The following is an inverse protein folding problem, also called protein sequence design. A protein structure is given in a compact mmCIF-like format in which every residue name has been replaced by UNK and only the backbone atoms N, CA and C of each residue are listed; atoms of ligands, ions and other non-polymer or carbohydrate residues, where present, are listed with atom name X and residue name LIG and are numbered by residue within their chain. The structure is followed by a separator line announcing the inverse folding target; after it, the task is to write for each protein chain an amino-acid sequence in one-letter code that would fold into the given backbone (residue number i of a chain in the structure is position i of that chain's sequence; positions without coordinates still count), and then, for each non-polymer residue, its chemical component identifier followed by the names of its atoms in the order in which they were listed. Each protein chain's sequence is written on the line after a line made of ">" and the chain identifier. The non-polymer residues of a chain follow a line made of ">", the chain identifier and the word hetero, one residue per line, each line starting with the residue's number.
data_IF_103192952708
#
_entry.id   IF_103192952708
#
_cell.length_a   1.000
_cell.length_b   1.000
_cell.length_c   1.000
_cell.angle_alpha   90.00
_cell.angle_beta   90.00
_cell.angle_gamma   90.00
#
_symmetry.space_group_name_H-M   'P 1'
#
loop_
_entity.id
_entity.type
_entity.pdbx_description
1 polymer ?
#
# COMPACT_ATOMS: atom_id res chain seq x y z
N UNK A 1 45.07 -52.81 -14.12
CA UNK A 1 43.88 -53.27 -15.39
C UNK A 1 42.12 -53.25 -14.64
N UNK A 2 41.70 -52.31 -15.22
CA UNK A 2 41.02 -52.06 -16.32
C UNK A 2 39.68 -53.13 -16.36
N UNK A 3 38.51 -52.78 -16.15
CA UNK A 3 37.45 -52.22 -16.75
C UNK A 3 36.47 -52.09 -16.07
N UNK A 4 35.43 -50.95 -15.79
CA UNK A 4 34.25 -50.50 -16.31
C UNK A 4 33.13 -50.88 -15.05
N UNK A 5 32.78 -50.04 -14.92
CA UNK A 5 31.13 -49.56 -14.42
C UNK A 5 30.19 -49.17 -15.59
N UNK A 6 28.92 -48.46 -16.28
CA UNK A 6 28.34 -48.43 -14.93
C UNK A 6 26.70 -48.95 -14.91
N UNK A 7 25.97 -48.10 -14.49
CA UNK A 7 24.49 -48.40 -14.59
C UNK A 7 23.56 -49.43 -14.34
N UNK A 8 22.77 -49.39 -13.80
CA UNK A 8 21.20 -49.09 -13.56
C UNK A 8 20.54 -49.09 -12.51
N UNK A 9 21.19 -48.40 -10.68
CA UNK A 9 20.01 -48.03 -10.23
C UNK A 9 19.33 -47.06 -10.32
N UNK A 10 17.88 -47.10 -11.22
CA UNK A 10 17.42 -45.99 -10.58
C UNK A 10 16.89 -46.05 -9.55
N UNK A 11 16.74 -45.67 -8.63
CA UNK A 11 16.12 -44.78 -7.38
C UNK A 11 15.04 -44.05 -8.27
N UNK A 12 13.94 -44.79 -8.25
CA UNK A 12 12.44 -44.14 -8.31
C UNK A 12 11.80 -43.52 -7.17
N UNK A 13 12.71 -42.24 -7.35
CA UNK A 13 12.05 -41.23 -6.77
C UNK A 13 10.60 -40.90 -7.28
N UNK A 14 9.51 -41.54 -7.50
CA UNK A 14 8.33 -41.03 -7.33
C UNK A 14 8.16 -39.97 -6.16
N UNK A 15 8.65 -39.26 -7.03
CA UNK A 15 7.98 -37.58 -6.24
C UNK A 15 6.64 -38.16 -6.66
N UNK A 16 5.96 -38.80 -5.56
CA UNK A 16 4.53 -38.83 -5.16
C UNK A 16 4.18 -37.22 -5.49
N UNK A 17 3.78 -36.68 -6.25
CA UNK A 17 2.58 -35.78 -6.82
C UNK A 17 1.38 -36.05 -6.13
N UNK A 18 1.14 -36.27 -5.21
CA UNK A 18 -0.21 -36.19 -4.36
C UNK A 18 -0.85 -35.01 -5.43
N UNK A 19 -1.61 -35.57 -6.10
CA UNK A 19 -2.48 -34.42 -6.29
C UNK A 19 -3.45 -34.11 -5.49
N UNK A 20 -3.60 -32.80 -5.33
CA UNK A 20 -4.87 -32.13 -4.33
C UNK A 20 -5.88 -32.73 -4.70
N UNK A 21 -6.47 -33.33 -3.10
CA UNK A 21 -7.71 -33.76 -3.26
C UNK A 21 -9.09 -33.09 -4.01
N UNK A 22 -8.81 -31.68 -3.76
CA UNK A 22 -9.46 -30.76 -4.12
C UNK A 22 -8.85 -29.36 -4.98
N UNK A 23 -8.69 -29.01 -6.27
CA UNK A 23 -8.45 -27.75 -6.67
C UNK A 23 -9.45 -27.11 -7.28
N UNK A 24 -9.02 -25.82 -6.27
CA UNK A 24 -9.56 -24.46 -5.98
C UNK A 24 -9.64 -23.33 -7.35
N UNK A 25 -10.10 -22.82 -8.24
CA UNK A 25 -10.06 -21.72 -9.00
C UNK A 25 -10.66 -20.55 -8.47
N UNK A 26 -9.98 -19.86 -8.73
CA UNK A 26 -10.51 -18.08 -7.75
C UNK A 26 -10.49 -16.90 -8.70
N UNK A 27 -11.68 -16.64 -8.49
CA UNK A 27 -11.58 -14.75 -9.07
C UNK A 27 -12.17 -13.92 -8.47
N UNK A 28 -11.19 -12.52 -7.99
CA UNK A 28 -11.92 -11.36 -7.67
C UNK A 28 -12.26 -10.72 -8.02
N UNK A 29 -13.31 -10.20 -7.61
CA UNK A 29 -13.98 -8.84 -8.48
C UNK A 29 -14.14 -7.46 -7.37
N UNK A 30 -12.81 -6.36 -7.21
CA UNK A 30 -12.79 -5.74 -6.44
C UNK A 30 -13.32 -3.98 -7.08
N UNK A 31 -14.57 -4.02 -6.08
CA UNK A 31 -15.33 -2.73 -6.53
C UNK A 31 -14.99 -1.63 -5.92
N UNK A 32 -14.36 -1.75 -4.83
CA UNK A 32 -13.65 -0.28 -4.34
C UNK A 32 -12.74 -0.70 -3.37
N UNK A 33 -11.30 0.25 -3.34
CA UNK A 33 -10.66 0.15 -1.88
C UNK A 33 -10.96 1.69 -1.70
N UNK A 34 -10.85 2.22 -0.11
CA UNK A 34 -11.17 3.10 0.19
C UNK A 34 -10.57 2.81 1.24
N UNK A 35 -10.60 4.25 2.42
CA UNK A 35 -10.57 4.25 3.71
C UNK A 35 -8.70 4.11 4.31
N UNK A 36 -8.22 4.35 3.58
CA UNK A 36 -6.68 3.79 3.87
C UNK A 36 -6.36 5.00 4.91
N UNK A 37 -5.79 4.16 5.77
CA UNK A 37 -5.66 4.64 7.09
C UNK A 37 -3.62 4.21 7.21
N UNK A 38 -2.99 5.42 7.00
CA UNK A 38 -1.04 5.66 6.72
C UNK A 38 -0.43 5.17 8.71
N UNK A 39 -1.48 5.43 9.91
CA UNK A 39 -0.90 4.68 10.84
C UNK A 39 -1.18 3.39 11.41
N UNK A 40 -1.84 2.87 11.14
CA UNK A 40 -2.01 1.47 11.00
C UNK A 40 -1.96 0.52 9.87
N UNK A 41 -1.59 1.27 8.82
CA UNK A 41 -1.10 1.01 7.39
C UNK A 41 -2.75 -0.07 7.17
N UNK A 42 -4.09 0.30 7.06
CA UNK A 42 -4.98 -0.17 6.95
C UNK A 42 -5.67 0.49 5.45
N UNK A 43 -6.73 -0.52 5.11
CA UNK A 43 -7.17 0.17 4.05
C UNK A 43 -8.84 -1.32 4.29
N UNK A 44 -9.51 -0.67 3.56
CA UNK A 44 -10.68 -1.24 3.78
C UNK A 44 -11.10 -1.70 2.03
N UNK A 45 -11.97 -2.84 1.89
CA UNK A 45 -12.30 -3.25 0.55
C UNK A 45 -13.47 -4.05 -0.01
N UNK A 46 -14.58 -3.69 -0.88
CA UNK A 46 -15.83 -3.85 -1.34
C UNK A 46 -15.36 -4.99 -2.12
N UNK A 47 -16.03 -5.86 -2.38
CA UNK A 47 -15.68 -7.04 -3.74
C UNK A 47 -16.18 -8.29 -3.25
N UNK A 48 -16.13 -9.26 -4.41
CA UNK A 48 -16.33 -10.46 -4.80
C UNK A 48 -15.73 -11.51 -4.72
N UNK A 49 -15.77 -12.33 -4.05
CA UNK A 49 -14.73 -13.91 -4.08
C UNK A 49 -15.54 -14.66 -5.04
N UNK A 50 -15.37 -15.44 -5.91
CA UNK A 50 -15.65 -16.41 -6.75
C UNK A 50 -14.93 -17.89 -6.63
N UNK A 51 -15.28 -18.80 -5.79
CA UNK A 51 -13.96 -20.51 -5.97
C UNK A 51 -15.51 -21.19 -6.54
N UNK A 52 -14.50 -22.06 -7.35
CA UNK A 52 -15.06 -23.34 -8.74
C UNK A 52 -14.56 -24.43 -7.92
N UNK A 53 -14.71 -24.83 -7.49
CA UNK A 53 -14.33 -27.00 -7.44
C UNK A 53 -15.11 -27.49 -8.07
N UNK A 54 -14.48 -29.15 -8.13
CA UNK A 54 -15.81 -30.11 -8.47
C UNK A 54 -15.61 -30.91 -7.37
N UNK A 55 -17.05 -31.40 -6.90
CA UNK A 55 -17.25 -32.93 -6.30
C UNK A 55 -18.46 -33.67 -6.89
N UNK A 56 -17.97 -34.46 -7.49
CA UNK A 56 -18.99 -35.57 -8.24
C UNK A 56 -19.52 -36.06 -7.33
N UNK A 57 -19.27 -35.99 -5.84
CA UNK A 57 -20.19 -36.98 -4.48
C UNK A 57 -21.01 -36.10 -4.05
N UNK A 58 -20.78 -34.83 -3.97
CA UNK A 58 -21.67 -34.03 -3.43
C UNK A 58 -23.42 -34.36 -2.86
N UNK A 59 -23.63 -34.35 -2.02
CA UNK A 59 -24.73 -34.97 -1.68
C UNK A 59 -26.15 -34.27 -2.19
N UNK A 60 -26.06 -32.88 -2.24
CA UNK A 60 -27.04 -31.56 -2.92
C UNK A 60 -26.91 -31.80 -4.25
N UNK A 61 -25.92 -32.79 -5.05
CA UNK A 61 -25.87 -32.86 -6.59
C UNK A 61 -27.41 -32.78 -7.50
N UNK A 62 -27.54 -31.94 -8.03
CA UNK A 62 -29.11 -32.37 -8.71
C UNK A 62 -28.89 -33.43 -9.96
N UNK A 63 -30.01 -34.21 -10.16
CA UNK A 63 -30.23 -35.28 -11.54
C UNK A 63 -30.38 -34.49 -12.80
N UNK A 64 -30.31 -33.48 -12.97
CA UNK A 64 -30.50 -32.88 -13.64
C UNK A 64 -30.77 -31.15 -13.99
N UNK A 65 -29.88 -30.18 -14.65
CA UNK A 65 -29.64 -28.66 -14.21
C UNK A 65 -28.93 -28.26 -13.62
N UNK A 66 -29.10 -27.20 -12.55
CA UNK A 66 -28.61 -26.42 -11.53
C UNK A 66 -29.38 -26.53 -10.36
N UNK A 67 -28.69 -26.67 -9.22
CA UNK A 67 -29.21 -26.14 -7.62
C UNK A 67 -28.36 -24.84 -7.37
N UNK A 68 -29.21 -24.06 -6.73
CA UNK A 68 -29.02 -22.65 -6.73
C UNK A 68 -28.99 -22.46 -5.27
N UNK A 69 -28.26 -21.80 -4.11
CA UNK A 69 -28.65 -21.85 -2.78
C UNK A 69 -28.01 -20.39 -2.27
N UNK A 70 -28.92 -19.58 -1.59
CA UNK A 70 -28.50 -18.16 -1.47
C UNK A 70 -28.73 -17.98 0.38
N UNK A 71 -27.55 -17.06 0.81
CA UNK A 71 -28.02 -16.18 2.43
C UNK A 71 -27.99 -17.74 3.52
N UNK A 72 -28.98 -17.51 3.81
CA UNK A 72 -29.69 -18.27 5.13
C UNK A 72 -30.30 -19.51 4.57
N UNK A 73 -30.43 -19.67 3.78
CA UNK A 73 -30.12 -21.32 3.13
C UNK A 73 -29.34 -22.08 2.81
N UNK A 74 -27.97 -21.17 2.49
CA UNK A 74 -26.68 -22.08 2.82
C UNK A 74 -26.13 -21.96 4.36
N UNK A 75 -26.65 -20.96 4.64
CA UNK A 75 -26.62 -21.03 6.44
C UNK A 75 -26.74 -22.69 6.74
N UNK A 76 -27.93 -22.58 7.16
CA UNK A 76 -28.33 -23.52 7.75
C UNK A 76 -27.98 -25.22 7.07
N UNK A 77 -27.37 -25.03 5.46
CA UNK A 77 -26.89 -26.19 5.14
C UNK A 77 -25.77 -26.43 5.54
N UNK A 78 -24.71 -24.92 5.85
CA UNK A 78 -23.53 -25.86 6.68
C UNK A 78 -23.38 -26.18 8.12
N UNK A 79 -24.50 -25.65 8.66
CA UNK A 79 -25.17 -26.22 10.01
C UNK A 79 -25.62 -28.20 9.91
N UNK A 80 -25.86 -28.38 8.71
CA UNK A 80 -26.28 -29.52 8.16
C UNK A 80 -25.45 -30.37 8.17
N UNK A 81 -23.70 -30.03 7.98
CA UNK A 81 -22.74 -30.88 7.30
C UNK A 81 -22.59 -30.58 6.32
N UNK A 82 -22.91 -30.02 5.33
CA UNK A 82 -22.53 -30.11 3.76
C UNK A 82 -21.01 -29.39 3.86
N UNK A 83 -20.45 -29.61 3.30
CA UNK A 83 -19.04 -29.60 2.85
C UNK A 83 -18.49 -28.03 2.27
N UNK A 84 -18.60 -26.62 2.29
CA UNK A 84 -17.94 -25.89 1.56
C UNK A 84 -16.64 -24.79 2.31
N UNK A 85 -15.32 -25.25 1.81
CA UNK A 85 -13.88 -24.73 2.66
C UNK A 85 -14.02 -23.50 2.59
N UNK A 86 -14.02 -23.34 4.07
CA UNK A 86 -13.41 -22.40 4.75
C UNK A 86 -12.61 -21.21 4.63
N UNK A 87 -12.35 -20.45 3.55
CA UNK A 87 -11.53 -18.97 3.07
C UNK A 87 -10.89 -18.01 4.02
N UNK A 88 -10.16 -18.07 4.84
CA UNK A 88 -9.68 -17.09 5.40
C UNK A 88 -8.93 -16.27 5.09
N UNK A 89 -9.02 -14.99 5.41
CA UNK A 89 -8.38 -13.71 4.60
C UNK A 89 -7.35 -13.54 6.06
N UNK A 90 -5.88 -14.06 5.19
CA UNK A 90 -4.80 -13.86 6.37
C UNK A 90 -4.46 -12.42 7.22
N UNK A 91 -4.52 -11.60 5.82
CA UNK A 91 -4.42 -10.06 6.36
C UNK A 91 -5.44 -9.39 6.63
N UNK A 92 -6.40 -9.83 7.26
CA UNK A 92 -7.52 -9.44 7.57
C UNK A 92 -7.81 -8.96 9.10
N UNK A 93 -7.90 -7.72 9.07
CA UNK A 93 -8.49 -7.29 10.71
C UNK A 93 -9.58 -6.96 11.31
N UNK A 94 -9.87 -8.50 12.08
CA UNK A 94 -11.22 -8.28 12.73
C UNK A 94 -11.55 -9.66 11.77
N UNK A 95 -13.24 -9.40 11.42
CA UNK A 95 -13.80 -9.85 10.34
C UNK A 95 -14.16 -9.32 9.11
N UNK A 96 -14.51 -10.34 8.06
CA UNK A 96 -14.91 -9.44 6.76
C UNK A 96 -16.91 -9.61 7.14
N UNK A 97 -17.38 -8.48 6.43
CA UNK A 97 -18.89 -8.78 6.34
C UNK A 97 -18.88 -9.52 5.07
N UNK A 98 -19.69 -10.37 4.91
CA UNK A 98 -20.23 -11.01 3.72
C UNK A 98 -21.69 -10.88 3.64
N UNK A 99 -22.59 -9.85 3.10
CA UNK A 99 -23.88 -9.33 2.94
C UNK A 99 -24.89 -10.33 2.07
N UNK A 100 -24.43 -10.70 1.27
CA UNK A 100 -24.99 -11.96 0.45
C UNK A 100 -23.63 -13.01 -0.06
N UNK A 101 -24.02 -14.20 -0.33
CA UNK A 101 -23.63 -15.28 -0.88
C UNK A 101 -24.66 -16.06 -1.37
N UNK A 102 -23.98 -17.05 -2.70
CA UNK A 102 -24.62 -17.86 -2.94
C UNK A 102 -23.51 -19.11 -3.45
N UNK A 103 -23.82 -20.15 -2.98
CA UNK A 103 -23.52 -21.87 -4.13
C UNK A 103 -24.76 -22.19 -5.18
N UNK A 104 -23.83 -22.54 -5.89
CA UNK A 104 -24.19 -23.21 -7.42
C UNK A 104 -23.50 -24.44 -7.93
N UNK A 105 -24.66 -25.44 -7.94
CA UNK A 105 -24.09 -26.86 -7.54
C UNK A 105 -24.98 -27.21 -9.15
N UNK A 106 -23.80 -27.57 -10.02
CA UNK A 106 -24.25 -28.88 -11.40
C UNK A 106 -24.71 -29.90 -11.36
N UNK A 107 -25.57 -30.04 -11.77
CA UNK A 107 -25.40 -32.04 -12.38
C UNK A 107 -24.21 -32.76 -13.03
N UNK A 108 -23.15 -31.88 -13.31
CA UNK A 108 -21.77 -32.70 -13.47
C UNK A 108 -20.93 -32.29 -11.85
N UNK A 109 -21.22 -31.69 -11.18
CA UNK A 109 -20.28 -31.84 -9.98
C UNK A 109 -19.75 -30.59 -9.48
N UNK A 110 -19.59 -29.27 -10.45
CA UNK A 110 -19.10 -28.13 -10.40
C UNK A 110 -19.86 -27.69 -9.43
N UNK A 111 -19.03 -27.09 -8.74
CA UNK A 111 -19.88 -26.11 -7.54
C UNK A 111 -18.80 -24.79 -7.77
N UNK A 112 -19.64 -23.63 -7.48
CA UNK A 112 -19.77 -22.32 -7.81
C UNK A 112 -20.01 -21.63 -6.42
N UNK A 113 -19.17 -21.24 -5.23
CA UNK A 113 -19.05 -20.58 -3.86
C UNK A 113 -18.96 -19.28 -4.64
N UNK A 114 -20.14 -18.31 -4.81
CA UNK A 114 -19.80 -16.44 -4.40
C UNK A 114 -20.11 -15.80 -3.36
N UNK A 115 -19.05 -15.18 -2.72
CA UNK A 115 -19.64 -13.95 -1.89
C UNK A 115 -19.12 -12.84 -1.96
N UNK A 116 -20.35 -12.12 -1.84
CA UNK A 116 -19.86 -10.38 -1.79
C UNK A 116 -18.91 -10.62 -0.41
N UNK A 117 -17.92 -9.23 -0.25
CA UNK A 117 -17.41 -9.48 1.13
C UNK A 117 -17.02 -8.13 1.05
N UNK A 118 -16.97 -7.25 2.36
CA UNK A 118 -16.33 -5.86 3.60
C UNK A 118 -15.92 -6.43 4.15
N UNK A 119 -14.36 -5.88 3.90
CA UNK A 119 -13.03 -6.29 4.75
C UNK A 119 -12.49 -5.10 5.25
N UNK A 120 -11.56 -5.14 6.41
CA UNK A 120 -10.33 -4.11 6.39
C UNK A 120 -9.08 -5.05 6.62
N UNK A 121 -8.13 -4.69 5.38
CA UNK A 121 -7.16 -5.51 5.65
C UNK A 121 -5.76 -4.61 5.68
N UNK A 122 -4.79 -5.15 6.48
CA UNK A 122 -3.57 -5.08 6.73
C UNK A 122 -2.05 -5.27 5.48
N UNK A 123 -1.38 -3.81 5.05
CA UNK A 123 -0.31 -4.62 4.23
C UNK A 123 0.68 -3.19 5.03
N UNK A 124 1.90 -4.01 4.28
CA UNK A 124 3.15 -2.87 4.51
C UNK A 124 3.16 -1.61 3.37
N UNK A 125 2.83 -0.38 3.89
CA UNK A 125 2.86 0.57 3.49
C UNK A 125 3.71 1.81 3.74
N UNK A 126 5.04 2.19 2.35
CA UNK A 126 6.25 3.50 2.17
C UNK A 126 5.30 4.92 2.06
N UNK A 127 5.43 5.51 2.82
CA UNK A 127 4.56 6.69 2.58
C UNK A 127 5.62 8.24 2.74
N UNK A 128 7.18 7.37 2.68
CA UNK A 128 8.50 8.41 2.17
C UNK A 128 7.67 9.51 1.17
N UNK A 129 7.34 8.81 0.09
CA UNK A 129 7.51 9.89 -1.39
C UNK A 129 6.11 10.49 -1.19
N UNK A 130 5.00 10.49 0.35
CA UNK A 130 3.32 11.30 0.01
C UNK A 130 3.74 12.46 -0.38
N UNK A 131 2.89 13.05 -1.13
CA UNK A 131 1.61 12.59 -1.74
C UNK A 131 1.99 11.81 -3.16
N UNK A 132 3.38 11.58 -3.44
CA UNK A 132 3.57 10.96 -4.84
C UNK A 132 3.81 9.41 -4.20
N UNK A 133 3.57 8.94 -3.71
CA UNK A 133 3.38 7.35 -3.15
C UNK A 133 2.53 6.25 -4.16
N UNK A 134 2.98 5.05 -4.41
CA UNK A 134 2.72 4.09 -4.55
C UNK A 134 2.37 2.76 -4.02
N UNK A 135 1.50 2.42 -3.61
CA UNK A 135 1.11 1.47 -2.54
C UNK A 135 0.67 0.30 -3.22
N UNK A 136 0.59 -1.09 -2.87
CA UNK A 136 0.57 -2.40 -3.19
C UNK A 136 -0.92 -3.23 -2.04
N UNK A 137 -2.10 -2.68 -2.46
CA UNK A 137 -3.17 -3.78 -1.85
C UNK A 137 -3.22 -5.21 -1.85
N UNK A 138 -3.02 -5.74 -0.99
CA UNK A 138 -2.61 -7.19 -1.23
C UNK A 138 -4.26 -7.95 -0.43
N UNK A 139 -4.68 -8.80 -0.79
CA UNK A 139 -5.68 -9.93 -0.40
C UNK A 139 -4.85 -11.01 -0.31
N UNK A 140 -4.49 -11.87 1.12
CA UNK A 140 -4.02 -12.90 1.12
C UNK A 140 -5.34 -13.70 1.47
N UNK A 141 -4.96 -14.88 1.15
CA UNK A 141 -6.20 -15.94 1.06
C UNK A 141 -5.77 -17.03 1.00
N UNK A 142 -6.37 -17.96 2.02
CA UNK A 142 -5.60 -19.27 2.61
C UNK A 142 -6.85 -20.17 3.38
N UNK A 143 -6.80 -21.60 2.78
CA UNK A 143 -7.91 -22.55 3.34
C UNK A 143 -7.38 -22.35 4.93
N UNK A 144 -8.46 -22.47 5.81
CA UNK A 144 -8.41 -22.47 6.80
C UNK A 144 -8.26 -23.60 7.63
N UNK A 145 -8.50 -24.92 7.23
CA UNK A 145 -8.51 -26.32 7.87
C UNK A 145 -7.39 -27.39 6.80
N UNK A 146 -7.10 -26.64 5.71
CA UNK A 146 -6.61 -27.52 4.84
C UNK A 146 -5.33 -27.69 4.20
N UNK A 147 -4.11 -28.44 4.34
CA UNK A 147 -3.12 -28.10 3.68
C UNK A 147 -3.31 -28.61 2.59
N UNK A 148 -1.81 -28.13 1.44
CA UNK A 148 -2.09 -28.00 -0.17
C UNK A 148 -2.43 -29.84 -0.44
N UNK A 149 -2.17 -30.34 0.54
CA UNK A 149 -2.62 -32.10 -0.09
C UNK A 149 -4.01 -32.42 -0.29
N UNK A 150 -4.96 -31.89 0.62
CA UNK A 150 -6.37 -31.95 0.81
C UNK A 150 -6.78 -30.38 -0.14
N UNK A 151 -6.25 -29.63 -0.04
CA UNK A 151 -6.93 -28.27 -0.85
C UNK A 151 -5.67 -27.51 -1.76
N UNK A 152 -5.68 -27.09 -2.84
CA UNK A 152 -4.74 -26.36 -3.60
C UNK A 152 -5.39 -25.26 -4.20
N UNK A 153 -5.12 -23.92 -4.37
CA UNK A 153 -5.43 -23.19 -4.83
C UNK A 153 -5.02 -23.47 -6.69
N UNK A 154 -5.79 -23.40 -7.80
CA UNK A 154 -5.32 -23.52 -8.99
C UNK A 154 -5.26 -21.81 -9.76
N UNK A 155 -6.16 -21.47 -10.77
CA UNK A 155 -5.77 -20.50 -11.37
C UNK A 155 -6.61 -19.29 -10.74
N UNK A 156 -5.65 -18.60 -10.50
CA UNK A 156 -6.66 -17.12 -9.89
C UNK A 156 -6.60 -15.82 -10.89
N UNK A 157 -7.63 -15.57 -10.75
CA UNK A 157 -8.03 -14.01 -11.59
C UNK A 157 -8.85 -13.40 -10.49
N UNK A 158 -7.85 -11.66 -11.09
CA UNK A 158 -8.70 -10.74 -10.35
C UNK A 158 -9.05 -9.68 -11.35
N UNK A 159 -9.92 -8.79 -10.97
CA UNK A 159 -10.79 -7.89 -12.15
C UNK A 159 -10.83 -6.66 -10.93
N UNK A 160 -10.72 -5.77 -11.38
CA UNK A 160 -10.84 -4.49 -11.03
C UNK A 160 -11.96 -3.46 -11.77
N UNK A 161 -13.51 -3.69 -11.06
CA UNK A 161 -14.70 -3.09 -11.43
C UNK A 161 -14.22 -1.44 -11.80
N UNK A 162 -14.62 -0.60 -12.68
CA UNK A 162 -14.69 0.84 -12.77
C UNK A 162 -16.26 1.44 -12.57
N UNK A 163 -16.12 1.10 -11.15
CA UNK A 163 -17.75 1.24 -10.34
C UNK A 163 -18.13 2.90 -10.34
N UNK A 164 -17.54 3.18 -11.56
CA UNK A 164 -17.65 4.72 -11.61
C UNK A 164 -16.66 6.00 -10.86
N UNK A 165 -16.73 6.85 -11.45
CA UNK A 165 -16.07 8.28 -11.22
C UNK A 165 -14.33 7.85 -10.55
N UNK A 166 -13.88 7.35 -11.70
CA UNK A 166 -12.40 7.52 -11.66
C UNK A 166 -11.27 9.51 -11.25
N UNK A 167 -12.62 10.09 -11.59
CA UNK A 167 -12.43 11.34 -11.11
C UNK A 167 -12.00 12.12 -9.43
N UNK A 168 -13.01 11.16 -8.97
CA UNK A 168 -13.30 11.45 -7.23
C UNK A 168 -12.27 11.04 -6.54
N UNK A 169 -11.88 8.84 -6.91
CA UNK A 169 -11.27 8.32 -6.23
C UNK A 169 -10.03 9.58 -5.84
N UNK A 170 -9.38 8.88 -4.57
CA UNK A 170 -8.16 9.00 -4.11
C UNK A 170 -6.96 8.46 -5.01
N UNK A 171 -7.21 7.70 -5.25
CA UNK A 171 -6.04 6.59 -5.47
C UNK A 171 -6.43 6.11 -7.39
N UNK A 172 -5.65 6.04 -8.15
CA UNK A 172 -5.33 5.36 -9.65
C UNK A 172 -5.09 4.20 -9.65
N UNK A 173 -5.87 3.09 -9.64
CA UNK A 173 -5.35 1.87 -9.32
C UNK A 173 -4.51 1.52 -10.93
N UNK A 174 -3.62 0.64 -11.03
CA UNK A 174 -2.97 0.16 -11.83
C UNK A 174 -3.82 -0.89 -12.63
N UNK A 175 -3.68 -0.96 -13.93
CA UNK A 175 -4.53 -1.74 -14.67
C UNK A 175 -4.36 -3.74 -14.65
N UNK A 176 -3.20 -3.92 -14.09
CA UNK A 176 -2.88 -5.03 -14.11
C UNK A 176 -2.40 -5.60 -12.55
N UNK A 177 -3.91 -6.06 -12.28
CA UNK A 177 -3.98 -6.36 -10.88
C UNK A 177 -3.25 -8.15 -10.65
N UNK A 178 -2.46 -8.81 -10.23
CA UNK A 178 -1.58 -10.09 -9.91
C UNK A 178 -2.15 -11.12 -9.11
N UNK A 179 -2.41 -11.74 -9.21
CA UNK A 179 -2.82 -13.40 -8.65
C UNK A 179 -1.25 -14.35 -8.31
N UNK A 180 -0.88 -14.96 -7.28
CA UNK A 180 0.23 -15.74 -6.70
C UNK A 180 -0.11 -17.20 -5.99
N UNK A 181 -0.24 -17.91 -6.37
CA UNK A 181 -0.15 -19.12 -5.72
C UNK A 181 1.15 -19.40 -4.96
N UNK A 182 1.59 -19.69 -3.95
CA UNK A 182 2.40 -20.01 -3.14
C UNK A 182 2.10 -21.37 -2.05
N UNK A 183 3.22 -21.22 -1.82
CA UNK A 183 3.45 -22.59 -0.20
C UNK A 183 3.94 -21.65 0.83
N UNK A 184 3.07 -21.98 1.84
CA UNK A 184 3.41 -21.42 3.61
C UNK A 184 3.39 -23.12 4.65
N UNK A 185 4.40 -22.89 5.13
CA UNK A 185 4.48 -23.39 6.25
C UNK A 185 4.53 -22.98 7.82
N UNK A 186 4.13 -23.23 8.72
CA UNK A 186 3.65 -23.40 10.01
C UNK A 186 4.99 -23.80 10.73
N UNK A 187 5.70 -23.58 11.45
CA UNK A 187 6.62 -24.22 12.04
C UNK A 187 6.28 -24.54 13.41
N UNK A 188 5.36 -24.11 13.96
CA UNK A 188 4.30 -24.64 15.26
C UNK A 188 3.62 -25.47 15.37
N UNK A 189 3.51 -25.79 13.64
CA UNK A 189 2.78 -27.37 13.61
C UNK A 189 3.02 -27.84 13.36
N UNK A 190 4.59 -28.14 12.67
CA UNK A 190 5.11 -29.42 12.27
C UNK A 190 5.92 -30.55 13.31
N UNK A 191 4.60 -31.37 13.21
CA UNK A 191 4.83 -32.49 14.26
C UNK A 191 5.79 -33.57 13.51
N UNK A 192 5.93 -34.26 12.15
CA UNK A 192 7.31 -34.72 11.95
C UNK A 192 7.55 -34.74 10.59
N UNK A 193 6.60 -33.67 9.74
CA UNK A 193 6.65 -33.46 8.36
C UNK A 193 5.93 -32.30 8.25
N UNK A 194 7.03 -31.10 7.38
CA UNK A 194 6.88 -29.55 7.47
C UNK A 194 5.52 -29.62 6.46
N UNK A 195 3.96 -29.31 7.16
CA UNK A 195 2.87 -29.11 6.46
C UNK A 195 3.04 -27.88 5.49
N UNK A 196 2.62 -27.78 4.73
CA UNK A 196 2.33 -26.86 3.50
C UNK A 196 1.02 -26.33 3.34
N UNK A 197 0.55 -24.78 3.70
CA UNK A 197 -0.81 -24.47 3.33
C UNK A 197 -0.47 -23.90 1.71
N UNK A 198 -1.26 -24.02 0.58
CA UNK A 198 -1.50 -23.08 -0.25
C UNK A 198 -1.94 -21.75 -0.21
N UNK A 199 -1.44 -20.84 -0.18
CA UNK A 199 -1.58 -19.32 -0.53
C UNK A 199 -2.17 -18.72 -1.14
N UNK A 200 -2.85 -17.69 -1.65
CA UNK A 200 -3.12 -16.93 -2.67
C UNK A 200 -2.84 -15.51 -2.38
N UNK A 201 -2.16 -15.04 -2.89
CA UNK A 201 -1.72 -13.50 -2.87
C UNK A 201 -1.99 -12.87 -3.91
N UNK A 202 -3.27 -11.85 -3.73
CA UNK A 202 -3.71 -10.74 -4.83
C UNK A 202 -3.28 -9.37 -4.48
N UNK A 203 -3.28 -8.86 -5.54
CA UNK A 203 -1.85 -7.56 -4.94
C UNK A 203 -2.35 -6.59 -6.44
N UNK A 204 -3.13 -5.25 -5.67
CA UNK A 204 -3.34 -4.29 -6.43
C UNK A 204 -2.54 -2.79 -6.56
N UNK A 205 -1.66 -2.61 -7.27
CA UNK A 205 -0.68 -1.48 -7.27
C UNK A 205 -1.48 -0.19 -7.30
N UNK A 206 -1.77 0.65 -6.93
CA UNK A 206 -2.48 2.12 -6.72
C UNK A 206 -1.23 3.24 -6.84
N UNK A 207 -1.57 4.40 -7.62
CA UNK A 207 -1.07 5.74 -7.55
C UNK A 207 -1.86 6.89 -6.86
N UNK A 208 -1.22 7.26 -5.52
CA UNK A 208 -1.71 8.15 -5.24
C UNK A 208 -2.16 9.61 -6.05
N UNK A 209 -3.29 9.96 -6.11
CA UNK A 209 -3.37 11.63 -6.91
C UNK A 209 -3.18 12.75 -5.92
N UNK A 210 -1.87 13.62 -6.77
CA UNK A 210 -0.96 14.58 -6.04
C UNK A 210 -1.86 16.09 -5.84
N UNK A 211 -2.83 16.38 -6.59
CA UNK A 211 -3.49 17.26 -7.30
C UNK A 211 -3.92 18.03 -6.19
N UNK A 212 -4.50 17.48 -5.42
CA UNK A 212 -5.21 18.20 -3.99
C UNK A 212 -3.80 18.65 -2.96
N UNK A 213 -2.97 17.77 -3.00
CA UNK A 213 -1.74 17.99 -1.86
C UNK A 213 -0.57 19.67 -2.87
N UNK A 214 -0.84 19.33 -3.76
CA UNK A 214 0.05 20.23 -4.59
C UNK A 214 -0.51 21.57 -4.61
N UNK A 215 -2.02 21.80 -4.69
CA UNK A 215 -2.54 23.10 -4.85
C UNK A 215 -2.44 23.56 -3.34
N UNK A 216 -2.92 22.79 -2.57
CA UNK A 216 -3.45 23.40 -0.92
C UNK A 216 -2.04 23.33 -0.38
N UNK A 217 -1.31 22.77 -0.51
CA UNK A 217 0.56 22.33 0.69
C UNK A 217 1.27 22.64 -0.22
N UNK A 218 1.92 22.31 -1.67
CA UNK A 218 3.12 22.25 -1.75
C UNK A 218 3.26 23.92 -2.56
N UNK A 219 1.86 24.45 -3.32
CA UNK A 219 2.35 25.70 -3.35
C UNK A 219 2.32 26.53 -2.63
N UNK A 220 1.23 26.54 -1.36
CA UNK A 220 1.45 28.08 -0.23
C UNK A 220 2.67 27.70 0.32
N UNK A 221 3.03 26.58 0.61
CA UNK A 221 4.16 26.24 1.28
C UNK A 221 5.33 27.31 0.47
N UNK A 222 5.61 26.98 -1.05
CA UNK A 222 6.59 27.35 -1.63
C UNK A 222 6.79 28.71 -1.55
N UNK A 223 5.35 29.59 -1.86
CA UNK A 223 5.23 30.97 -1.80
C UNK A 223 6.02 31.31 -0.41
N UNK A 224 5.58 30.77 0.80
CA UNK A 224 6.12 31.24 2.14
C UNK A 224 7.46 31.07 1.92
N UNK A 225 8.00 30.26 1.63
CA UNK A 225 9.90 30.66 1.32
C UNK A 225 10.06 31.14 0.37
N UNK A 226 9.80 31.36 -0.87
CA UNK A 226 10.20 32.44 -1.64
C UNK A 226 9.87 33.81 -0.89
N UNK A 227 8.87 34.13 -0.58
CA UNK A 227 8.39 35.26 0.25
C UNK A 227 9.83 35.34 1.38
N UNK A 228 9.74 34.74 2.35
CA UNK A 228 11.14 34.19 2.90
C UNK A 228 12.50 35.04 2.85
N UNK A 229 13.01 34.76 1.54
CA UNK A 229 14.28 35.60 1.05
C UNK A 229 14.23 36.93 0.92
N UNK A 230 12.72 37.83 0.45
CA UNK A 230 12.44 39.24 0.66
C UNK A 230 13.50 39.98 1.52
N UNK A 231 13.94 39.00 2.66
CA UNK A 231 14.26 40.09 4.30
C UNK A 231 15.38 40.87 3.37
N UNK A 232 16.36 39.92 1.97
CA UNK A 232 17.89 40.37 1.89
C UNK A 232 17.62 41.54 0.85
N UNK A 233 16.41 41.88 0.53
CA UNK A 233 15.93 43.65 0.06
C UNK A 233 15.64 44.23 0.50
N UNK A 234 15.35 44.34 2.12
CA UNK A 234 15.17 45.11 2.87
C UNK A 234 17.04 45.89 3.72
N UNK A 235 16.62 47.08 3.90
CA UNK A 235 17.93 47.63 3.92
C UNK A 235 18.29 48.38 5.74
N UNK A 236 17.23 48.21 6.57
CA UNK A 236 17.36 48.29 8.04
C UNK A 236 17.54 46.69 8.55
N UNK A 237 18.70 46.45 9.20
CA UNK A 237 18.92 45.48 10.74
C UNK A 237 17.24 45.11 11.51
N UNK A 238 16.96 46.59 12.16
CA UNK A 238 15.87 46.00 12.99
C UNK A 238 15.08 45.32 12.01
N UNK A 239 14.41 45.56 10.72
CA UNK A 239 13.48 45.23 10.06
C UNK A 239 13.86 44.07 9.32
N UNK A 240 14.85 43.25 8.93
CA UNK A 240 15.56 42.18 8.49
C UNK A 240 15.32 41.08 9.64
N UNK A 241 15.68 41.45 10.85
CA UNK A 241 15.70 40.45 12.03
C UNK A 241 13.87 40.14 12.26
N UNK A 242 13.34 41.19 12.32
CA UNK A 242 12.12 41.45 12.78
C UNK A 242 11.29 40.29 11.68
N UNK A 243 11.51 40.79 10.52
CA UNK A 243 10.87 40.00 9.31
C UNK A 243 11.06 38.53 9.34
N UNK A 244 12.68 38.74 9.87
CA UNK A 244 12.74 37.02 9.73
C UNK A 244 12.34 36.01 10.99
N UNK A 245 11.74 36.34 12.04
CA UNK A 245 11.18 36.09 13.16
C UNK A 245 9.82 36.10 12.97
N UNK A 246 8.83 37.03 11.86
CA UNK A 246 7.61 37.00 11.17
C UNK A 246 7.94 35.86 10.72
N UNK A 247 8.41 35.70 9.58
CA UNK A 247 8.72 34.64 9.20
C UNK A 247 8.94 32.92 9.36
N UNK A 248 9.35 33.07 10.50
CA UNK A 248 10.34 31.92 11.21
C UNK A 248 8.87 31.16 12.11
N UNK A 249 7.94 32.02 12.43
CA UNK A 249 6.58 32.35 12.70
C UNK A 249 5.59 31.86 12.15
N UNK A 250 5.74 32.04 11.28
CA UNK A 250 4.65 31.61 9.91
C UNK A 250 4.93 30.56 9.37
N UNK A 251 6.54 29.57 9.05
CA UNK A 251 6.44 28.46 9.12
C UNK A 251 6.35 27.44 10.31
N UNK A 252 6.54 27.64 11.36
CA UNK A 252 6.21 26.89 13.01
C UNK A 252 4.42 27.11 12.20
N UNK A 253 3.85 28.08 12.47
CA UNK A 253 2.29 28.02 12.55
C UNK A 253 1.58 27.55 10.89
N UNK A 254 2.28 27.28 10.28
CA UNK A 254 1.71 26.52 8.66
C UNK A 254 2.73 24.59 9.08
N UNK A 255 3.77 24.57 10.06
CA UNK A 255 3.56 23.22 10.47
C UNK A 255 2.52 22.83 11.28
N UNK A 256 1.93 23.78 12.09
CA UNK A 256 0.82 23.17 13.29
C UNK A 256 -0.50 23.23 12.10
N UNK A 257 -0.36 23.51 10.82
CA UNK A 257 -1.41 23.43 10.16
C UNK A 257 -1.48 22.12 9.33
N UNK A 258 -0.36 21.89 8.87
CA UNK A 258 0.01 20.76 8.32
C UNK A 258 -0.08 19.30 9.37
N UNK A 259 0.65 19.46 10.23
CA UNK A 259 0.20 18.14 10.95
C UNK A 259 -1.14 17.99 11.65
N UNK A 260 -1.92 19.17 11.10
CA UNK A 260 -3.37 18.48 11.96
C UNK A 260 -3.86 17.90 10.78
N UNK A 261 -3.54 18.06 9.58
CA UNK A 261 -4.43 17.45 7.99
C UNK A 261 -3.54 16.29 7.46
N UNK A 262 -2.21 16.33 7.81
CA UNK A 262 -1.42 15.23 7.53
C UNK A 262 -1.40 14.50 8.51
N UNK A 263 -1.73 13.16 7.79
CA UNK A 263 -1.44 11.45 9.27
C UNK A 263 -0.01 12.16 9.41
N UNK A 264 0.22 11.54 11.05
CA UNK A 264 1.42 11.33 11.69
C UNK A 264 2.26 10.06 11.09
N UNK A 265 3.50 10.11 11.06
CA UNK A 265 3.80 8.73 10.10
C UNK A 265 5.23 8.91 11.34
N UNK A 266 5.70 7.66 11.46
CA UNK A 266 7.02 7.41 12.33
C UNK A 266 8.37 8.29 11.53
N UNK A 267 8.34 8.61 9.88
CA UNK A 267 9.33 8.52 9.39
C UNK A 267 9.03 10.70 8.91
N UNK A 268 9.79 11.15 8.18
CA UNK A 268 9.63 12.51 7.10
C UNK A 268 9.13 12.36 6.08
N UNK A 269 8.04 12.71 5.36
CA UNK A 269 7.54 12.93 4.40
C UNK A 269 8.21 13.87 3.72
N UNK A 270 7.91 13.93 1.87
CA UNK A 270 8.52 14.87 1.39
C UNK A 270 7.90 16.45 1.90
N UNK A 271 6.87 16.67 2.13
CA UNK A 271 6.06 17.78 2.58
C UNK A 271 6.80 18.43 4.03
N UNK A 272 7.10 17.24 4.60
CA UNK A 272 7.90 17.66 6.00
C UNK A 272 9.57 18.10 5.94
N UNK A 273 10.02 17.18 5.10
CA UNK A 273 11.41 17.49 4.47
C UNK A 273 11.38 18.76 3.65
N UNK A 274 10.61 19.55 2.98
CA UNK A 274 10.30 20.81 2.57
C UNK A 274 10.12 22.15 3.85
N UNK A 275 9.21 21.55 4.88
CA UNK A 275 9.27 22.23 5.82
C UNK A 275 10.22 22.77 6.60
N UNK A 276 11.06 21.72 6.87
CA UNK A 276 12.47 21.53 7.66
C UNK A 276 13.57 22.19 6.87
N UNK A 277 13.27 22.30 5.41
CA UNK A 277 14.17 22.88 4.73
C UNK A 277 14.33 24.71 4.49
N UNK A 278 12.73 25.03 4.89
CA UNK A 278 12.27 26.28 5.47
C UNK A 278 12.87 26.57 6.39
N UNK A 279 12.54 25.91 7.82
CA UNK A 279 13.25 26.29 8.94
C UNK A 279 14.83 26.62 8.58
N UNK A 280 15.77 26.06 8.12
CA UNK A 280 17.24 25.79 7.94
C UNK A 280 17.26 27.29 7.00
N UNK A 281 16.44 27.60 5.84
CA UNK A 281 16.71 28.72 5.23
C UNK A 281 16.62 30.02 6.13
N UNK A 282 15.46 29.84 6.34
CA UNK A 282 14.80 31.27 7.35
C UNK A 282 16.66 31.36 8.91
N UNK A 283 16.50 30.08 9.44
CA UNK A 283 17.73 30.24 10.04
C UNK A 283 19.16 30.51 9.98
N UNK A 284 19.27 30.24 8.64
CA UNK A 284 20.78 30.51 7.71
C UNK A 284 20.55 32.06 7.67
N UNK A 285 19.27 32.57 7.08
CA UNK A 285 19.24 34.20 6.80
C UNK A 285 19.65 34.73 8.01
N UNK A 286 18.86 34.58 9.40
CA UNK A 286 18.73 35.11 10.70
C UNK A 286 20.56 35.03 10.50
N UNK A 287 21.23 33.89 10.70
CA UNK A 287 22.73 33.92 11.10
C UNK A 287 23.42 34.88 9.83
N UNK A 288 23.55 34.96 8.98
CA UNK A 288 24.07 35.54 8.23
C UNK A 288 23.38 37.47 8.45
N UNK A 289 22.02 38.09 8.57
CA UNK A 289 22.26 38.98 9.21
C UNK A 289 23.06 39.71 10.19
N UNK A 290 22.60 38.85 11.55
CA UNK A 290 23.60 39.13 12.44
C UNK A 290 24.89 38.85 12.05
N UNK A 291 25.53 38.00 12.03
CA UNK A 291 27.22 38.24 10.76
C UNK A 291 27.19 39.36 10.55
N UNK A 292 26.62 39.95 9.45
CA UNK A 292 27.08 40.94 8.82
C UNK A 292 26.94 42.46 9.31
N UNK A 293 25.97 42.30 10.83
CA UNK A 293 25.91 43.41 11.52
C UNK A 293 27.18 43.18 12.65
N UNK A 294 27.77 41.70 12.68
CA UNK A 294 28.68 42.14 13.79
C UNK A 294 30.06 42.13 13.00
N UNK A 295 30.16 42.24 11.82
CA UNK A 295 31.24 42.36 11.25
C UNK A 295 31.41 44.32 10.58
N UNK A 296 30.14 45.02 10.15
CA UNK A 296 30.01 46.25 9.78
C UNK A 296 30.43 47.09 11.29
N UNK A 297 30.13 46.27 12.50
CA UNK A 297 30.54 47.45 13.68
C UNK A 297 31.58 47.03 14.07
N UNK A 298 32.66 45.91 13.39
CA UNK A 298 33.92 45.95 13.46
C UNK A 298 34.98 46.45 12.11
N UNK A 299 33.98 47.22 11.15
CA UNK A 299 34.26 48.44 10.21
C UNK A 299 35.13 47.07 9.27
N UNK A 300 34.73 45.78 9.08
CA UNK A 300 34.91 45.13 7.93
C UNK A 300 33.70 45.49 7.02
N UNK A 301 34.23 45.22 5.59
CA UNK A 301 33.40 45.86 4.45
C UNK A 301 32.61 44.37 4.61
N UNK A 302 31.66 44.46 3.98
CA UNK A 302 30.44 43.57 3.85
C UNK A 302 29.08 43.54 2.44
N UNK A 303 29.42 44.76 1.93
CA UNK A 303 28.20 45.49 1.29
C UNK A 303 28.14 44.35 0.13
N UNK A 304 28.81 43.34 -0.27
CA UNK A 304 28.99 41.92 -1.21
C UNK A 304 27.62 41.08 -0.58
N UNK A 305 28.04 40.63 0.63
CA UNK A 305 27.82 39.03 0.82
C UNK A 305 25.97 39.31 0.93
N UNK A 306 24.94 40.73 1.56
CA UNK A 306 23.43 40.41 1.33
C UNK A 306 23.60 40.29 -0.39
N UNK A 307 23.93 41.22 -1.16
CA UNK A 307 23.64 40.96 -2.64
C UNK A 307 23.90 39.85 -3.28
N UNK A 308 24.89 38.94 -2.41
CA UNK A 308 25.11 37.64 -2.81
C UNK A 308 24.14 36.55 -2.53
N UNK A 309 23.47 36.84 -0.96
CA UNK A 309 23.07 35.90 -0.31
C UNK A 309 21.35 35.86 -1.15
N UNK A 310 20.78 36.99 -2.44
CA UNK A 310 19.73 37.43 -2.96
C UNK A 310 19.35 36.15 -4.05
N UNK A 311 20.66 35.46 -4.50
CA UNK A 311 20.31 34.39 -5.48
C UNK A 311 21.27 33.28 -5.00
N UNK A 312 22.37 33.13 -3.73
CA UNK A 312 22.36 32.06 -3.09
C UNK A 312 21.38 31.19 -2.89
N UNK A 313 20.77 32.05 -2.10
CA UNK A 313 19.26 31.05 -1.29
C UNK A 313 18.58 30.18 -2.40
N UNK A 314 17.73 31.69 -3.31
CA UNK A 314 17.00 30.68 -4.80
C UNK A 314 17.55 29.39 -5.22
N UNK A 315 19.01 29.62 -5.67
CA UNK A 315 19.71 28.52 -6.49
C UNK A 315 19.82 27.32 -5.22
N UNK A 316 20.19 27.54 -4.00
CA UNK A 316 20.76 26.34 -3.28
C UNK A 316 18.91 26.06 -2.73
N UNK A 317 18.38 26.46 -2.87
CA UNK A 317 16.76 25.98 -2.68
C UNK A 317 16.22 24.77 -3.76
N UNK A 318 16.38 25.46 -4.92
CA UNK A 318 15.84 24.29 -6.30
C UNK A 318 16.73 23.52 -6.62
N UNK A 319 18.08 23.62 -6.20
CA UNK A 319 19.36 22.26 -5.74
C UNK A 319 18.73 21.71 -5.12
N UNK A 320 18.16 21.89 -3.93
CA UNK A 320 17.98 20.77 -2.58
C UNK A 320 16.78 20.48 -3.18
N UNK A 321 15.63 21.23 -3.51
CA UNK A 321 14.25 20.44 -4.00
C UNK A 321 14.76 19.47 -5.13
N UNK A 322 15.57 19.93 -6.19
CA UNK A 322 16.19 18.70 -7.59
C UNK A 322 17.11 17.26 -6.56
N UNK A 323 17.36 17.70 -5.46
CA UNK A 323 18.03 16.65 -5.11
C UNK A 323 17.51 15.59 -4.00
N UNK A 324 16.18 16.44 -3.64
CA UNK A 324 15.36 15.62 -2.63
C UNK A 324 14.19 14.94 -3.72
N UNK A 325 13.79 15.50 -4.99
CA UNK A 325 13.33 14.45 -5.78
C UNK A 325 13.59 13.47 -6.34
N UNK A 326 15.38 13.92 -6.80
CA UNK A 326 15.75 12.75 -7.26
C UNK A 326 16.38 11.48 -5.91
N UNK A 327 16.28 11.65 -5.05
CA UNK A 327 16.29 10.61 -3.86
C UNK A 327 15.00 10.12 -3.10
N UNK A 328 13.37 11.05 -4.07
CA UNK A 328 12.68 10.36 -4.00
C UNK A 328 12.25 9.69 -5.54
N UNK A 329 13.22 9.25 -6.28
CA UNK A 329 12.71 9.10 -7.12
C UNK A 329 13.35 7.46 -7.38
N UNK A 330 14.45 7.25 -6.83
CA UNK A 330 14.88 5.90 -6.03
C UNK A 330 14.44 4.87 -4.84
N UNK A 331 13.62 5.73 -3.90
CA UNK A 331 13.59 5.09 -2.87
C UNK A 331 12.08 4.46 -3.27
#
# INVERSE_FOLDING_TARGET
>A
MKTLFPLLCVLIFLSFSTKAQHVIHTSFSINKIYGVNTIDQTYKIDGYLVATWQDVKHPLKPKSGVRLIENQHLDKLLEEGSWVPAFEFINIIGQRLTPNKRLVITSNGDITYNERFQGTFTTEMDFRRFPFDRQSFEIIMEPFSFDQERLKFGDASVYVEELTNKIISEWDMESTPTAKVSQHSYHHLDDAESTYYSRLTVTIDANRKPNYYLWQFILPLSLILVASWAVFWIEGFSERLMTSFTMMLTVVAYTFYTSSLLPRLPYTTFIERMIIMGYVSIFAAILIIVFVKIREEKGKTTHALIPYCRTAFPTFFLAAIAILIGVNSQL
#
